data_IF_155386006483
#
_entry.id   IF_155386006483
#
_cell.length_a   1.000
_cell.length_b   1.000
_cell.length_c   1.000
_cell.angle_alpha   90.00
_cell.angle_beta   90.00
_cell.angle_gamma   90.00
#
_symmetry.space_group_name_H-M   'P 1'
#
loop_
_entity.id
_entity.type
_entity.pdbx_description
1 polymer ?
#
# COMPACT_ATOMS: atom_id res chain seq x y z
N UNK A 1 -10.74 6.92 14.00
CA UNK A 1 -10.65 5.90 12.96
C UNK A 1 -11.46 4.92 12.21
N UNK A 2 -12.55 5.37 12.93
CA UNK A 2 -13.65 4.76 12.56
C UNK A 2 -14.45 5.03 10.94
N UNK A 3 -14.05 6.29 10.51
CA UNK A 3 -14.74 6.71 9.18
C UNK A 3 -13.53 6.21 8.00
N UNK A 4 -12.34 5.73 8.51
CA UNK A 4 -11.87 5.25 7.11
C UNK A 4 -12.34 3.56 6.76
N UNK A 5 -13.48 3.09 7.98
CA UNK A 5 -13.73 1.54 7.72
C UNK A 5 -15.15 1.06 7.45
N UNK A 6 -15.73 1.84 8.35
CA UNK A 6 -16.98 1.84 8.03
C UNK A 6 -18.04 3.01 6.92
N UNK A 7 -17.08 3.50 6.08
CA UNK A 7 -17.60 3.73 5.19
C UNK A 7 -17.74 2.67 3.99
N UNK A 8 -19.01 2.76 3.62
CA UNK A 8 -19.62 1.46 2.50
C UNK A 8 -18.08 1.43 0.87
N UNK A 9 -18.08 2.96 0.72
CA UNK A 9 -17.32 2.95 -0.16
C UNK A 9 -16.63 2.74 0.08
N UNK A 10 -15.30 3.03 0.82
CA UNK A 10 -14.05 2.78 1.23
C UNK A 10 -13.66 1.04 1.60
N UNK A 11 -15.13 1.06 2.17
CA UNK A 11 -14.78 -0.80 2.44
C UNK A 11 -14.74 -1.63 1.51
N UNK A 12 -15.13 -1.21 0.14
CA UNK A 12 -15.14 -2.19 -1.23
C UNK A 12 -13.85 -1.94 -1.64
N UNK A 13 -13.33 -0.33 -1.68
CA UNK A 13 -12.02 -0.12 -2.08
C UNK A 13 -10.98 -1.27 -1.38
N UNK A 14 -11.16 -0.77 -0.45
CA UNK A 14 -10.33 -1.56 0.63
C UNK A 14 -9.89 -3.52 0.51
N UNK A 15 -11.27 -4.25 -0.03
CA UNK A 15 -11.37 -5.68 0.14
C UNK A 15 -10.76 -5.69 -1.27
N UNK A 16 -10.45 -4.72 -2.46
CA UNK A 16 -9.94 -4.72 -3.64
C UNK A 16 -8.52 -4.87 -3.47
N UNK A 17 -8.31 -3.74 -2.43
CA UNK A 17 -6.75 -3.62 -2.12
C UNK A 17 -5.92 -4.88 -1.42
N UNK A 18 -6.77 -5.22 -0.76
CA UNK A 18 -6.10 -6.18 0.26
C UNK A 18 -6.03 -7.99 -0.75
N UNK A 19 -6.84 -8.08 -1.55
CA UNK A 19 -6.98 -9.01 -2.52
C UNK A 19 -5.87 -9.04 -3.22
N UNK A 20 -5.65 -7.95 -4.05
CA UNK A 20 -4.59 -7.67 -5.11
C UNK A 20 -3.24 -7.54 -3.86
N UNK A 21 -3.52 -7.18 -3.26
CA UNK A 21 -1.85 -7.31 -2.09
C UNK A 21 -1.20 -8.84 -2.03
N UNK A 22 -2.68 -9.40 -1.39
CA UNK A 22 -2.57 -11.05 -1.60
C UNK A 22 -1.91 -11.93 -2.72
N UNK A 23 -2.54 -11.54 -3.93
CA UNK A 23 -1.58 -12.00 -5.38
C UNK A 23 -0.92 -11.64 -5.49
N UNK A 24 -0.33 -10.36 -5.45
CA UNK A 24 1.15 -9.84 -5.26
C UNK A 24 2.16 -10.69 -4.40
N UNK A 25 1.73 -10.42 -3.09
CA UNK A 25 2.57 -11.33 -2.38
C UNK A 25 2.51 -12.95 -2.29
N UNK A 26 2.17 -14.00 -2.52
CA UNK A 26 1.74 -15.01 -2.59
C UNK A 26 1.48 -15.10 -1.15
N UNK A 27 0.56 -14.29 -0.38
CA UNK A 27 0.26 -14.77 0.80
C UNK A 27 -1.19 -13.99 1.45
N UNK A 28 -1.81 -14.52 2.62
CA UNK A 28 -3.26 -13.85 2.58
C UNK A 28 -2.54 -12.45 3.07
N UNK A 29 -3.19 -11.43 2.77
CA UNK A 29 -2.74 -9.50 3.11
C UNK A 29 -3.80 -10.09 4.88
N UNK A 30 -3.33 -9.62 5.63
CA UNK A 30 -3.85 -9.32 6.83
C UNK A 30 -4.82 -8.40 6.62
N UNK A 31 -6.49 -9.17 6.92
CA UNK A 31 -7.48 -8.43 6.95
C UNK A 31 -7.91 -7.55 7.91
N UNK A 32 -6.94 -7.15 9.57
CA UNK A 32 -6.92 -6.54 10.11
C UNK A 32 -6.74 -4.68 9.87
N UNK A 33 -7.80 -4.38 10.47
CA UNK A 33 -7.73 -2.77 10.54
C UNK A 33 -6.82 -2.47 11.20
N UNK A 34 -6.11 -2.50 12.10
CA UNK A 34 -5.14 -2.37 12.84
C UNK A 34 -3.57 -2.52 11.95
N UNK A 35 -3.58 -3.30 11.29
CA UNK A 35 -2.53 -3.86 10.37
C UNK A 35 -2.45 -3.24 9.21
N UNK A 36 -3.67 -3.29 8.37
CA UNK A 36 -4.36 -2.39 7.11
C UNK A 36 -3.49 -0.99 7.45
N UNK A 37 -4.29 -0.13 8.38
CA UNK A 37 -4.33 1.48 8.64
C UNK A 37 -2.93 1.80 9.65
N UNK A 38 -2.31 1.16 10.47
CA UNK A 38 -1.33 1.51 11.09
C UNK A 38 0.00 0.65 10.71
N UNK A 39 -0.27 -0.30 10.01
CA UNK A 39 1.30 -1.05 10.12
C UNK A 39 1.38 -1.67 11.00
N UNK A 40 0.61 -1.60 12.33
CA UNK A 40 1.41 -1.52 13.76
C UNK A 40 0.82 -3.38 14.09
N UNK A 41 2.37 -4.00 13.64
CA UNK A 41 1.82 -5.56 14.51
C UNK A 41 3.50 -5.86 14.59
N UNK A 42 3.56 -6.71 15.96
CA UNK A 42 4.82 -7.15 16.71
C UNK A 42 5.10 -7.93 15.58
N UNK A 43 4.42 -8.96 14.93
CA UNK A 43 5.59 -9.52 13.98
C UNK A 43 5.43 -9.09 12.90
N UNK A 44 5.82 -7.56 12.47
CA UNK A 44 6.51 -6.86 11.21
C UNK A 44 7.97 -6.32 11.89
N UNK A 45 8.52 -7.56 10.88
CA UNK A 45 10.33 -7.76 10.89
C UNK A 45 10.47 -6.03 10.05
N UNK A 46 10.93 -4.89 10.46
CA UNK A 46 11.48 -4.19 9.77
C UNK A 46 12.78 -4.47 9.11
N UNK A 47 12.84 -4.05 7.32
CA UNK A 47 13.90 -4.69 6.78
C UNK A 47 13.96 -6.10 5.76
N UNK A 48 12.63 -6.82 6.07
CA UNK A 48 12.24 -8.13 5.16
C UNK A 48 11.40 -7.10 3.65
N UNK A 49 12.21 -7.85 3.04
CA UNK A 49 11.47 -6.84 1.85
C UNK A 49 9.88 -7.16 1.76
N UNK A 50 9.24 -8.42 1.84
CA UNK A 50 7.69 -8.12 1.44
C UNK A 50 7.07 -7.67 2.79
N UNK A 51 7.29 -7.61 3.91
CA UNK A 51 6.64 -6.63 4.70
C UNK A 51 6.89 -5.17 4.51
N UNK A 52 8.31 -5.02 3.73
CA UNK A 52 8.35 -3.39 3.26
C UNK A 52 7.50 -3.01 1.81
N UNK A 53 7.49 -4.06 1.08
CA UNK A 53 6.62 -4.15 -0.02
C UNK A 53 4.72 -3.78 0.08
N UNK A 54 4.59 -4.82 1.07
CA UNK A 54 2.93 -4.76 1.72
C UNK A 54 2.62 -3.25 2.18
N UNK A 55 4.21 -2.68 3.01
CA UNK A 55 3.83 -1.65 3.39
C UNK A 55 3.39 -0.15 2.47
N UNK A 56 4.41 -0.42 1.37
CA UNK A 56 4.39 0.31 0.48
C UNK A 56 2.74 0.45 -0.24
N UNK A 57 2.53 -0.85 -0.84
CA UNK A 57 1.37 -1.25 -1.21
C UNK A 57 0.09 -0.58 -0.71
N UNK A 58 0.09 -0.70 0.48
CA UNK A 58 -1.41 -0.24 1.53
C UNK A 58 -1.05 1.60 1.80
N UNK A 59 0.16 1.81 1.59
CA UNK A 59 0.52 3.35 2.15
C UNK A 59 -0.04 3.78 0.53
N UNK A 60 -0.02 3.70 -0.38
CA UNK A 60 -0.60 3.86 -1.86
C UNK A 60 -2.16 4.18 -1.45
N UNK A 61 -2.95 2.78 -1.09
CA UNK A 61 -4.63 3.34 -1.15
C UNK A 61 -4.42 4.20 0.14
N UNK A 62 -3.40 4.64 1.29
CA UNK A 62 -4.01 5.30 2.32
C UNK A 62 -4.19 6.55 1.69
N UNK A 63 -3.06 7.20 1.23
CA UNK A 63 -2.85 8.54 0.26
C UNK A 63 -3.75 8.93 -0.66
N UNK A 64 -4.30 7.91 -0.87
CA UNK A 64 -5.72 8.20 -1.62
C UNK A 64 -6.62 8.54 -1.15
N UNK A 65 -7.35 8.44 0.34
CA UNK A 65 -8.52 8.23 0.85
C UNK A 65 -8.61 10.16 1.07
N UNK A 66 -7.50 10.46 1.66
CA UNK A 66 -7.28 12.00 1.94
C UNK A 66 -7.73 12.82 1.05
N UNK A 67 -7.22 12.78 -0.08
CA UNK A 67 -7.42 13.55 -1.63
C UNK A 67 -8.30 13.45 -1.78
N UNK A 68 -9.68 12.55 -1.67
CA UNK A 68 -11.11 12.04 -2.27
C UNK A 68 -12.12 12.52 -1.45
N UNK A 69 -11.56 12.92 -0.25
CA UNK A 69 -12.33 13.86 1.24
C UNK A 69 -13.10 14.89 0.33
N UNK A 70 -12.26 15.49 -0.97
CA UNK A 70 -12.75 16.56 -1.76
C UNK A 70 -13.15 16.33 -2.54
N UNK A 71 -13.53 14.93 -3.12
CA UNK A 71 -14.19 14.22 -4.60
C UNK A 71 -15.51 13.38 -3.92
N UNK A 72 -16.47 13.62 -4.81
CA UNK A 72 -17.57 12.86 -4.92
C UNK A 72 -17.21 11.15 -4.64
N UNK A 73 -16.26 10.84 -5.92
CA UNK A 73 -16.05 9.49 -6.01
C UNK A 73 -15.21 8.71 -5.37
N UNK A 74 -15.01 7.42 -4.73
CA UNK A 74 -14.24 6.52 -4.67
C UNK A 74 -13.10 6.16 -5.14
N UNK A 75 -12.36 6.26 -4.18
CA UNK A 75 -10.53 5.66 -5.36
C UNK A 75 -11.35 4.22 -6.02
N UNK A 76 -10.50 4.07 -7.63
CA UNK A 76 -10.46 3.02 -8.36
C UNK A 76 -9.20 2.08 -7.88
N UNK A 77 -9.27 1.01 -8.01
CA UNK A 77 -7.88 0.14 -8.65
C UNK A 77 -7.11 0.65 -9.41
N UNK A 78 -7.37 1.31 -10.49
CA UNK A 78 -6.62 2.13 -11.04
C UNK A 78 -5.61 3.58 -11.12
N UNK A 79 -6.50 3.93 -10.25
CA UNK A 79 -5.97 5.39 -9.32
C UNK A 79 -4.91 4.61 -8.01
N UNK A 80 -5.13 3.39 -7.62
CA UNK A 80 -4.48 3.05 -6.82
C UNK A 80 -3.15 2.19 -7.55
N UNK A 81 -3.01 1.36 -8.74
CA UNK A 81 -1.92 0.93 -9.28
C UNK A 81 -1.44 2.60 -9.68
N UNK A 82 -1.66 3.23 -10.28
CA UNK A 82 -0.95 5.00 -10.48
C UNK A 82 -0.26 5.23 -9.58
N UNK A 83 -1.08 5.07 -8.60
CA UNK A 83 -0.32 5.65 -7.06
C UNK A 83 1.47 4.69 -7.17
N UNK A 84 0.95 3.70 -6.89
CA UNK A 84 2.09 2.83 -6.84
C UNK A 84 2.73 2.96 -8.20
N UNK A 85 2.80 3.02 -8.92
CA UNK A 85 4.00 3.52 -9.99
C UNK A 85 4.40 4.84 -10.04
N UNK A 86 3.72 5.28 -9.09
CA UNK A 86 4.50 6.68 -8.91
C UNK A 86 5.17 6.55 -7.44
N UNK A 87 4.85 5.74 -6.38
CA UNK A 87 6.09 5.38 -5.77
C UNK A 87 7.34 4.56 -5.96
N UNK A 88 6.72 3.39 -7.01
CA UNK A 88 7.97 2.97 -7.42
C UNK A 88 9.02 3.32 -8.33
N UNK A 89 8.88 5.24 -9.00
CA UNK A 89 9.28 5.76 -9.87
C UNK A 89 10.39 6.87 -9.20
N UNK A 90 9.76 6.74 -8.05
CA UNK A 90 10.61 7.97 -7.03
C UNK A 90 11.40 7.33 -6.58
N UNK A 91 11.17 6.23 -6.10
CA UNK A 91 12.31 5.30 -5.55
C UNK A 91 13.44 4.62 -5.84
N UNK A 92 12.92 4.60 -7.47
CA UNK A 92 13.72 4.08 -8.55
C UNK A 92 14.86 5.05 -8.59
N UNK A 93 14.80 6.45 -8.94
CA UNK A 93 15.22 7.77 -8.94
C UNK A 93 16.22 7.98 -7.93
N UNK A 94 15.16 7.55 -6.50
CA UNK A 94 16.38 7.72 -5.50
C UNK A 94 17.32 6.96 -5.27
N UNK A 95 17.21 5.62 -5.72
CA UNK A 95 18.80 4.64 -5.66
C UNK A 95 19.93 5.03 -6.98
N UNK A 96 19.25 5.32 -7.63
CA UNK A 96 20.31 6.13 -8.54
C UNK A 96 21.38 6.95 -7.96
N UNK A 97 20.90 7.87 -7.06
CA UNK A 97 21.11 8.90 -5.89
C UNK A 97 21.88 8.30 -5.06
N UNK A 98 22.17 7.15 -4.60
CA UNK A 98 23.15 6.28 -3.76
C UNK A 98 22.96 5.03 -3.90
N UNK A 99 23.95 4.43 -3.22
CA UNK A 99 24.26 2.86 -3.75
C UNK A 99 23.18 1.59 -3.25
N UNK A 100 21.58 2.13 -3.15
CA UNK A 100 20.83 1.24 -2.32
C UNK A 100 19.94 0.52 -3.75
N UNK A 101 20.44 0.04 -4.57
CA UNK A 101 19.51 -0.72 -5.94
C UNK A 101 19.16 -1.44 -5.57
N UNK A 102 20.43 -2.46 -5.19
CA UNK A 102 20.32 -4.07 -4.63
C UNK A 102 19.15 -3.89 -3.80
N UNK A 103 18.85 -2.66 -2.60
CA UNK A 103 17.47 -3.18 -1.73
C UNK A 103 16.49 -2.67 -2.22
N UNK A 104 15.77 -1.90 -3.56
CA UNK A 104 15.25 -1.28 -4.81
C UNK A 104 14.60 -2.88 -5.05
N UNK A 105 15.57 -3.39 -5.50
CA UNK A 105 15.25 -4.63 -6.54
C UNK A 105 14.97 -5.85 -5.87
N UNK A 106 15.22 -5.99 -4.66
CA UNK A 106 14.45 -6.91 -3.57
C UNK A 106 13.36 -6.52 -2.90
N UNK A 107 12.99 -5.12 -2.84
CA UNK A 107 11.64 -5.07 -2.56
C UNK A 107 10.55 -4.82 -3.69
N UNK A 108 10.61 -4.51 -5.07
CA UNK A 108 10.06 -4.48 -6.27
C UNK A 108 10.49 -5.58 -7.47
N UNK A 109 11.19 -6.38 -7.87
CA UNK A 109 11.78 -7.38 -8.33
C UNK A 109 11.80 -8.71 -8.29
#
# INVERSE_FOLDING_TARGET
MHIFWSCPDLSSFWLVIIHACSQILGRNAPVSLARTLLFSDEETKEGVPEFTLERHLLNAAKILIPKLRKSSNPPTSKNWIDKVNEIVKFEELSTVSGNQYSKFRDIWL
#
